data_IF_908621848198
#
_entry.id   IF_908621848198
#
_cell.length_a   1.000
_cell.length_b   1.000
_cell.length_c   1.000
_cell.angle_alpha   90.00
_cell.angle_beta   90.00
_cell.angle_gamma   90.00
#
_symmetry.space_group_name_H-M   'P 1'
#
loop_
_entity.id
_entity.type
_entity.pdbx_description
1 polymer ?
#
# COMPACT_ATOMS: atom_id res chain seq x y z
N UNK A 1 -9.13 29.76 4.46
CA UNK A 1 -9.30 28.23 4.68
C UNK A 1 -8.56 27.16 4.00
N UNK A 2 -8.04 26.30 4.88
CA UNK A 2 -7.04 25.37 4.22
C UNK A 2 -8.46 24.48 3.76
N UNK A 3 -8.65 24.37 2.45
CA UNK A 3 -9.47 22.71 2.09
C UNK A 3 -9.13 21.45 2.97
N UNK A 4 -9.33 20.83 3.68
CA UNK A 4 -9.23 19.84 4.12
C UNK A 4 -9.70 18.17 2.86
N UNK A 5 -8.51 17.94 2.13
CA UNK A 5 -8.79 17.06 1.18
C UNK A 5 -9.33 15.79 1.87
N UNK A 6 -10.58 15.24 0.98
CA UNK A 6 -11.12 13.86 1.45
C UNK A 6 -11.56 13.92 0.20
N UNK A 7 -10.93 12.64 -0.11
CA UNK A 7 -10.60 11.36 -0.94
C UNK A 7 -12.07 10.60 -0.35
N UNK A 8 -13.48 10.57 -1.40
CA UNK A 8 -14.63 10.20 -1.07
C UNK A 8 -14.02 8.24 -1.25
N UNK A 9 -13.07 7.84 -1.69
CA UNK A 9 -13.18 6.71 -2.56
C UNK A 9 -11.75 6.32 -2.58
N UNK A 10 -10.74 5.41 -2.31
CA UNK A 10 -9.70 4.80 -2.66
C UNK A 10 -9.20 4.78 -3.84
N UNK A 11 -8.29 5.35 -4.64
CA UNK A 11 -7.56 5.44 -6.05
C UNK A 11 -6.12 4.21 -6.14
N UNK A 12 -6.51 4.29 -7.44
CA UNK A 12 -5.08 3.81 -7.43
C UNK A 12 -3.95 4.55 -8.07
N UNK A 13 -2.43 4.68 -7.21
CA UNK A 13 -1.45 5.32 -7.35
C UNK A 13 -0.54 4.63 -8.57
N UNK A 14 0.32 3.79 -7.88
CA UNK A 14 1.13 2.83 -8.92
C UNK A 14 0.62 1.59 -9.18
N UNK A 15 0.38 1.47 -10.79
CA UNK A 15 -0.35 0.25 -11.20
C UNK A 15 0.73 -0.97 -11.70
N UNK A 16 0.59 -2.00 -11.12
CA UNK A 16 1.30 -2.71 -11.68
C UNK A 16 0.74 -3.68 -12.92
N UNK A 17 1.05 -3.54 -14.36
CA UNK A 17 1.14 -4.04 -15.39
C UNK A 17 1.90 -5.73 -15.69
N UNK A 18 2.20 -6.23 -14.26
CA UNK A 18 2.75 -7.35 -14.58
C UNK A 18 4.40 -7.30 -14.75
N UNK A 19 4.76 -6.65 -15.80
CA UNK A 19 6.45 -6.60 -15.98
C UNK A 19 6.96 -4.86 -15.58
N UNK A 20 6.00 -4.11 -15.59
CA UNK A 20 6.05 -2.62 -15.37
C UNK A 20 4.79 -1.46 -14.73
N UNK A 21 5.46 -0.95 -13.63
CA UNK A 21 4.99 0.07 -12.75
C UNK A 21 4.69 0.78 -13.67
N UNK A 22 3.61 1.81 -13.45
CA UNK A 22 2.79 2.76 -14.34
C UNK A 22 2.30 4.15 -13.19
N UNK A 23 2.83 4.95 -13.11
CA UNK A 23 2.19 6.09 -11.42
C UNK A 23 0.47 6.40 -12.64
N UNK A 24 -0.09 6.31 -11.70
CA UNK A 24 -1.17 7.09 -12.48
C UNK A 24 -1.47 8.61 -12.22
N UNK A 25 -1.82 9.39 -13.46
CA UNK A 25 -1.40 10.86 -13.18
C UNK A 25 -2.70 11.05 -12.44
N UNK A 26 -3.63 11.04 -12.64
CA UNK A 26 -4.73 11.81 -11.72
C UNK A 26 -4.28 11.33 -9.94
N UNK A 27 -3.95 10.13 -9.79
CA UNK A 27 -3.07 10.56 -8.42
C UNK A 27 -1.76 11.72 -7.93
N UNK A 28 -1.68 11.30 -8.72
CA UNK A 28 -0.78 12.55 -8.85
C UNK A 28 -0.99 14.06 -8.58
N UNK A 29 -2.17 13.91 -9.68
CA UNK A 29 -2.87 15.65 -9.93
C UNK A 29 -3.46 15.71 -8.42
N UNK A 30 -4.06 14.77 -7.61
CA UNK A 30 -4.62 14.76 -6.21
C UNK A 30 -3.72 15.32 -5.08
N UNK A 31 -2.74 14.43 -5.46
CA UNK A 31 -1.54 14.71 -4.48
C UNK A 31 -1.08 16.52 -4.86
N UNK A 32 -0.66 16.92 -5.67
CA UNK A 32 -0.41 17.96 -5.74
C UNK A 32 -1.34 18.98 -5.35
N UNK A 33 -2.40 18.92 -5.30
CA UNK A 33 -3.38 19.59 -4.38
C UNK A 33 -3.27 19.98 -2.91
N UNK A 34 -2.30 18.63 -2.17
CA UNK A 34 -2.26 18.73 -0.89
C UNK A 34 -1.05 19.77 0.03
N UNK A 35 -1.46 20.92 0.04
CA UNK A 35 -0.30 21.32 0.74
C UNK A 35 -0.17 21.54 2.37
N UNK A 36 -0.61 20.54 2.89
CA UNK A 36 -0.71 20.21 4.44
C UNK A 36 0.58 19.24 4.53
N UNK A 37 1.18 18.97 5.48
CA UNK A 37 2.12 18.31 6.19
C UNK A 37 0.94 16.58 5.54
N UNK A 38 1.87 15.52 4.81
CA UNK A 38 1.24 14.26 5.02
C UNK A 38 2.14 12.95 6.44
N UNK A 39 0.71 12.63 6.45
CA UNK A 39 1.53 11.06 7.45
C UNK A 39 1.25 10.17 6.39
N UNK A 40 1.94 8.87 5.92
CA UNK A 40 1.97 8.41 5.37
C UNK A 40 1.76 6.49 6.13
N UNK A 41 0.81 5.94 6.00
CA UNK A 41 0.52 4.44 6.21
C UNK A 41 0.42 3.75 6.04
N UNK A 42 1.40 2.90 5.56
CA UNK A 42 1.62 1.98 4.41
C UNK A 42 1.54 0.76 5.11
N UNK A 43 0.62 -0.57 4.07
CA UNK A 43 0.62 -1.64 4.61
C UNK A 43 1.31 -2.35 3.35
N UNK A 44 1.95 -3.88 4.16
CA UNK A 44 2.49 -4.98 3.11
C UNK A 44 2.39 -6.25 3.66
N UNK A 45 2.43 -7.00 3.07
CA UNK A 45 2.54 -8.42 3.73
C UNK A 45 1.63 -9.26 2.45
N UNK A 46 2.11 -10.85 2.80
CA UNK A 46 1.41 -11.55 1.94
C UNK A 46 -0.13 -11.83 1.42
N UNK A 47 -0.66 -12.21 -0.01
CA UNK A 47 -1.74 -12.17 -0.33
C UNK A 47 -2.70 -12.43 0.74
N UNK A 48 -4.22 -12.07 0.63
CA UNK A 48 -4.69 -12.73 1.51
C UNK A 48 -4.75 -12.79 3.04
N UNK A 49 -4.10 -11.83 3.38
CA UNK A 49 -3.51 -11.67 4.69
C UNK A 49 -4.59 -10.07 5.47
N UNK A 50 -5.18 -10.01 4.81
CA UNK A 50 -6.74 -8.89 5.61
C UNK A 50 -5.92 -7.20 5.26
N UNK A 51 -4.89 -7.24 4.78
CA UNK A 51 -4.60 -5.71 4.61
C UNK A 51 -5.60 -4.94 4.51
N UNK A 52 -6.31 -4.76 2.95
CA UNK A 52 -7.61 -3.56 3.05
C UNK A 52 -8.47 -3.25 3.75
N UNK A 53 -8.94 -4.79 4.75
CA UNK A 53 -9.63 -4.20 5.43
C UNK A 53 -9.36 -3.77 6.72
N UNK A 54 -8.10 -4.67 7.65
CA UNK A 54 -7.15 -3.18 8.28
C UNK A 54 -6.87 -1.73 8.00
N UNK A 55 -6.91 -1.59 6.53
CA UNK A 55 -6.77 -0.52 6.11
C UNK A 55 -8.08 0.69 6.23
N UNK A 56 -9.41 0.11 5.88
CA UNK A 56 -10.22 0.24 6.12
C UNK A 56 -10.94 0.71 7.30
N UNK A 57 -10.40 0.07 8.42
CA UNK A 57 -10.67 0.51 9.49
C UNK A 57 -9.77 1.43 10.34
N UNK A 58 -8.60 1.69 9.98
CA UNK A 58 -7.58 2.80 9.78
C UNK A 58 -8.54 4.12 9.33
N UNK A 59 -9.30 4.38 8.38
CA UNK A 59 -9.49 5.28 8.03
C UNK A 59 -10.84 5.43 8.25
N UNK A 60 -11.41 4.37 9.32
CA UNK A 60 -12.37 4.88 10.08
C UNK A 60 -13.86 4.44 8.92
N UNK A 61 -13.80 3.53 8.27
CA UNK A 61 -14.91 3.39 7.48
C UNK A 61 -14.86 1.83 7.25
N UNK A 62 -16.61 1.52 6.92
CA UNK A 62 -16.43 -0.17 6.73
C UNK A 62 -16.66 -0.18 5.25
N UNK A 63 -16.29 0.16 4.18
CA UNK A 63 -16.05 0.33 2.91
C UNK A 63 -14.95 1.51 2.17
N UNK A 64 -14.16 1.22 1.51
CA UNK A 64 -12.88 1.50 0.76
C UNK A 64 -12.35 0.82 -0.28
N UNK A 65 -10.93 0.56 0.18
CA UNK A 65 -10.69 -0.52 -0.20
C UNK A 65 -10.93 -1.60 -0.70
N UNK A 66 -10.83 -2.11 -1.65
CA UNK A 66 -11.49 -3.72 -2.27
C UNK A 66 -11.49 -5.09 -1.43
N UNK A 67 -12.12 -5.86 -1.01
CA UNK A 67 -11.82 -6.45 0.20
C UNK A 67 -11.60 -7.98 -1.04
N UNK A 68 -10.33 -8.38 -1.18
CA UNK A 68 -9.73 -9.93 -1.65
C UNK A 68 -11.18 -11.03 -1.07
N UNK A 69 -11.96 -10.85 -2.19
CA UNK A 69 -13.09 -12.35 -2.09
C UNK A 69 -12.55 -13.53 -2.84
N UNK A 70 -11.77 -13.06 -4.31
CA UNK A 70 -11.75 -14.51 -5.25
C UNK A 70 -10.13 -14.80 -5.20
N UNK A 71 -10.16 -15.70 -5.54
CA UNK A 71 -8.94 -16.15 -5.73
C UNK A 71 -7.30 -15.51 -6.43
N UNK A 72 -7.98 -14.74 -7.26
CA UNK A 72 -7.08 -13.50 -7.69
C UNK A 72 -6.67 -12.30 -6.82
N UNK A 73 -5.66 -11.98 -6.57
CA UNK A 73 -5.16 -10.59 -5.83
C UNK A 73 -6.19 -10.00 -6.53
N UNK A 74 -7.40 -9.13 -5.52
CA UNK A 74 -7.78 -8.36 -5.91
C UNK A 74 -7.11 -6.38 -6.01
N UNK A 75 -6.13 -6.44 -5.48
CA UNK A 75 -5.49 -5.09 -5.67
C UNK A 75 -4.30 -5.78 -6.17
N UNK A 76 -3.70 -4.40 -7.41
CA UNK A 76 -2.80 -4.84 -7.96
C UNK A 76 -1.94 -3.60 -8.33
N UNK A 77 -1.11 -3.64 -7.94
CA UNK A 77 -0.27 -2.70 -7.32
C UNK A 77 -0.37 -1.71 -5.66
N UNK A 78 -0.05 -0.18 -6.10
CA UNK A 78 -0.26 0.14 -4.88
C UNK A 78 -1.47 1.28 -4.82
N UNK A 79 -2.32 1.18 -3.85
CA UNK A 79 -3.82 2.09 -4.11
C UNK A 79 -3.52 2.93 -3.13
N UNK A 80 -3.82 4.35 -2.95
CA UNK A 80 -3.81 5.27 -1.94
C UNK A 80 -5.25 5.76 -1.54
N UNK A 81 -5.55 6.45 -0.34
CA UNK A 81 -6.37 6.87 0.26
C UNK A 81 -6.30 8.34 1.55
N UNK A 82 -6.50 9.28 0.55
CA UNK A 82 -5.85 10.51 1.47
C UNK A 82 -6.73 11.12 1.78
N UNK A 83 -7.21 11.37 3.52
CA UNK A 83 -8.26 11.87 4.72
C UNK A 83 -7.80 12.81 5.76
N UNK A 84 -8.44 13.00 6.16
CA UNK A 84 -8.03 14.24 7.14
C UNK A 84 -7.53 13.48 8.29
N UNK A 85 -6.53 13.67 9.10
CA UNK A 85 -6.05 13.11 10.28
C UNK A 85 -6.65 13.01 11.32
N UNK A 86 -7.03 11.77 12.20
CA UNK A 86 -8.25 11.99 13.24
C UNK A 86 -7.76 12.37 13.85
N UNK A 87 -6.39 12.95 14.39
CA UNK A 87 -5.96 13.44 15.56
C UNK A 87 -5.04 14.77 15.62
N UNK A 88 -5.55 15.03 14.41
CA UNK A 88 -4.38 15.99 13.93
C UNK A 88 -4.80 16.76 13.03
N UNK A 89 -5.67 18.04 12.57
CA UNK A 89 -6.49 18.62 11.80
C UNK A 89 -5.87 19.54 10.56
N UNK A 90 -4.16 19.71 11.31
CA UNK A 90 -3.49 20.76 10.12
C UNK A 90 -2.62 19.57 9.07
N UNK A 91 -2.98 18.60 9.23
CA UNK A 91 -2.35 17.18 8.44
C UNK A 91 -2.91 16.35 7.65
N UNK A 92 -3.08 15.62 6.60
CA UNK A 92 -3.74 14.50 5.67
C UNK A 92 -2.87 13.58 5.92
N UNK A 93 -3.78 12.79 6.43
CA UNK A 93 -3.21 10.73 6.59
C UNK A 93 -3.78 10.63 5.23
N UNK A 94 -2.32 9.73 4.67
CA UNK A 94 -2.19 8.75 3.42
C UNK A 94 -2.23 7.67 3.88
N UNK A 95 -3.39 6.83 3.41
CA UNK A 95 -2.96 5.42 3.50
C UNK A 95 -2.82 4.66 2.48
N UNK A 96 -1.82 3.73 2.78
CA UNK A 96 -1.44 3.33 1.17
C UNK A 96 -1.44 1.23 1.60
N UNK A 97 -2.53 1.05 0.61
CA UNK A 97 -3.05 -0.60 0.86
C UNK A 97 -2.16 -1.24 -0.41
N UNK A 98 -1.59 -2.13 -0.42
CA UNK A 98 -0.84 -2.66 -1.50
C UNK A 98 -1.22 -4.32 -2.28
N UNK A 99 -0.85 -4.66 -3.61
CA UNK A 99 -0.93 -5.68 -3.83
C UNK A 99 -0.38 -6.87 -3.25
N UNK A 100 -0.38 -7.85 -2.47
CA UNK A 100 0.09 -8.85 -1.80
C UNK A 100 0.86 -9.66 -1.98
N UNK A 101 2.42 -9.97 -1.27
CA UNK A 101 3.51 -10.39 -1.75
C UNK A 101 2.85 -12.09 -2.11
N UNK A 102 3.88 -12.74 -2.96
CA UNK A 102 3.95 -14.27 -2.95
C UNK A 102 2.68 -14.73 -3.82
N UNK A 103 2.16 -13.80 -4.60
CA UNK A 103 0.70 -14.31 -5.43
C UNK A 103 1.60 -15.44 -6.71
N UNK A 104 1.26 -16.38 -6.86
CA UNK A 104 1.78 -17.48 -7.84
C UNK A 104 1.35 -17.09 -9.64
N UNK A 105 0.08 -16.16 -9.01
CA UNK A 105 0.41 -15.70 -11.29
C UNK A 105 0.91 -14.57 -11.06
N UNK A 106 1.91 -13.81 -10.24
CA UNK A 106 2.97 -12.96 -10.09
C UNK A 106 3.97 -14.15 -11.45
N UNK A 107 3.89 -13.88 -12.94
CA UNK A 107 5.13 -14.46 -13.13
C UNK A 107 6.35 -13.65 -13.31
N UNK A 108 6.55 -12.80 -12.56
CA UNK A 108 7.78 -12.10 -11.98
C UNK A 108 8.13 -11.79 -10.76
N UNK A 109 8.64 -12.32 -9.96
CA UNK A 109 8.92 -12.22 -8.54
C UNK A 109 9.86 -10.85 -8.20
N UNK A 110 10.69 -10.55 -8.96
CA UNK A 110 10.97 -8.96 -9.20
C UNK A 110 9.78 -7.94 -8.56
N UNK A 111 8.45 -8.49 -9.49
CA UNK A 111 7.39 -7.03 -8.63
C UNK A 111 7.18 -7.10 -7.17
N UNK A 112 7.16 -8.22 -6.74
CA UNK A 112 7.19 -7.75 -5.07
C UNK A 112 8.31 -7.20 -4.65
N UNK A 113 9.44 -7.17 -4.47
CA UNK A 113 10.71 -6.76 -4.37
C UNK A 113 10.43 -5.20 -4.43
N UNK A 114 9.63 -4.55 -5.93
CA UNK A 114 9.58 -2.89 -5.99
C UNK A 114 8.35 -2.39 -5.35
N UNK A 115 7.41 -3.41 -5.54
CA UNK A 115 6.43 -2.86 -4.44
C UNK A 115 6.31 -2.84 -2.88
N UNK A 116 6.99 -3.93 -1.97
CA UNK A 116 7.77 -3.27 -1.04
C UNK A 116 8.46 -2.14 -0.93
N UNK A 117 9.65 -2.09 -1.85
CA UNK A 117 10.61 -1.29 -1.62
C UNK A 117 9.99 0.24 -1.65
N UNK A 118 9.06 0.08 -2.66
CA UNK A 118 8.68 1.69 -2.87
C UNK A 118 7.21 1.90 -2.12
N UNK A 119 7.03 0.78 -1.19
CA UNK A 119 6.12 1.28 -0.47
C UNK A 119 6.54 1.83 1.18
N UNK A 120 7.46 1.21 1.41
CA UNK A 120 8.55 0.91 2.72
C UNK A 120 9.11 2.89 2.41
N UNK A 121 9.99 2.82 1.28
CA UNK A 121 10.16 4.32 1.18
C UNK A 121 8.98 5.43 1.13
N UNK A 122 8.24 5.21 0.47
CA UNK A 122 6.76 6.67 0.76
C UNK A 122 6.39 6.28 2.12
N UNK A 123 6.51 5.45 3.17
CA UNK A 123 5.65 5.24 4.46
C UNK A 123 6.28 6.14 5.75
N UNK A 124 5.89 6.62 6.09
CA UNK A 124 5.88 7.09 7.31
C UNK A 124 6.14 6.15 8.45
N UNK A 125 5.06 5.42 8.61
CA UNK A 125 5.12 3.77 9.07
C UNK A 125 4.64 2.91 8.28
N UNK A 126 5.48 1.51 8.07
CA UNK A 126 5.11 0.63 7.33
C UNK A 126 4.53 -0.49 8.07
N UNK A 127 3.31 -1.46 7.96
CA UNK A 127 2.59 -2.75 8.84
C UNK A 127 3.28 -3.33 8.01
N UNK A 128 3.77 -4.06 8.39
CA UNK A 128 4.13 -5.86 8.10
C UNK A 128 2.60 -6.67 8.15
N UNK A 129 1.92 -6.84 7.87
CA UNK A 129 0.98 -8.20 8.17
C UNK A 129 1.14 -9.44 7.51
N UNK A 130 1.41 -10.22 8.34
CA UNK A 130 1.41 -11.78 9.00
C UNK A 130 0.11 -12.50 9.49
N UNK A 131 -0.19 -13.50 9.06
CA UNK A 131 -1.24 -14.56 9.81
C UNK A 131 0.00 -15.40 10.79
N UNK A 132 -0.33 -15.35 11.45
CA UNK A 132 0.19 -17.00 12.61
C UNK A 132 1.03 -16.14 13.69
N UNK A 133 2.08 -17.25 13.77
CA UNK A 133 3.13 -16.84 14.65
C UNK A 133 4.40 -15.89 13.85
N UNK A 134 5.16 -15.17 14.40
CA UNK A 134 6.42 -14.63 13.64
C UNK A 134 7.37 -15.86 13.78
N UNK A 135 7.42 -16.80 12.44
CA UNK A 135 8.62 -17.16 12.31
C UNK A 135 9.38 -17.38 11.53
N UNK A 136 10.51 -17.79 11.19
CA UNK A 136 11.84 -18.14 10.10
C UNK A 136 11.17 -17.12 8.81
N UNK A 137 9.87 -17.76 8.47
CA UNK A 137 9.41 -17.71 7.09
C UNK A 137 9.34 -16.12 7.05
N UNK A 138 8.50 -15.85 7.81
CA UNK A 138 7.60 -14.51 8.24
C UNK A 138 9.13 -13.58 7.83
N UNK A 139 9.98 -13.52 9.20
CA UNK A 139 10.82 -13.22 9.13
C UNK A 139 12.10 -12.75 7.48
N UNK A 140 12.02 -14.30 6.97
CA UNK A 140 12.56 -14.06 5.25
C UNK A 140 11.70 -13.32 4.29
N UNK A 141 10.69 -13.37 4.70
CA UNK A 141 9.79 -12.65 3.67
C UNK A 141 9.93 -10.83 3.99
N UNK A 142 10.55 -10.50 4.92
CA UNK A 142 10.40 -9.34 5.39
C UNK A 142 12.30 -8.93 4.96
N UNK A 143 13.43 -9.81 4.67
CA UNK A 143 14.40 -9.99 4.28
C UNK A 143 14.91 -9.40 3.12
N UNK A 144 13.94 -10.71 2.67
CA UNK A 144 13.94 -10.92 0.58
C UNK A 144 13.74 -9.63 -0.41
N UNK A 145 13.28 -7.70 0.24
CA UNK A 145 13.26 -6.72 -0.31
C UNK A 145 14.48 -6.02 -0.06
N UNK A 146 15.21 -6.43 1.34
CA UNK A 146 16.16 -5.87 1.96
C UNK A 146 17.45 -6.32 1.20
N UNK A 147 17.35 -7.59 0.51
CA UNK A 147 18.52 -7.99 -0.10
C UNK A 147 18.71 -8.03 -1.49
N UNK A 148 19.17 -6.84 -2.31
CA UNK A 148 19.33 -7.05 -3.75
C UNK A 148 20.26 -7.81 -3.74
N UNK A 149 20.38 -8.52 -4.55
CA UNK A 149 21.86 -9.25 -5.38
C UNK A 149 22.37 -8.60 -5.78
N UNK A 150 23.86 -8.06 -5.28
CA UNK A 150 24.83 -6.96 -6.27
C UNK A 150 25.10 -8.05 -7.00
N UNK A 151 24.41 -7.72 -8.12
CA UNK A 151 24.63 -8.18 -9.50
C UNK A 151 26.38 -8.64 -9.94
N UNK A 152 26.25 -10.11 -9.93
CA UNK A 152 27.68 -10.63 -10.46
C UNK A 152 27.62 -10.32 -12.34
#
# INVERSE_FOLDING_TARGET
MVSTIHMPTPMCLIENRGKEFRVCQEALQLLSEIHQPVVVVAIVGLYRTGKSYLMNKLAGKTSGFALGSKVQANTKGIWMWCIPHPKQPSQTLVLLDTEGLGDVEKGDPKNDTWIFALTLLLSSTLVYNSIGTIDQYAMNQLQYPLHTPAQQ
#
